data_IF_252884242775
#
_entry.id   IF_252884242775
#
_cell.length_a   1.000
_cell.length_b   1.000
_cell.length_c   1.000
_cell.angle_alpha   90.00
_cell.angle_beta   90.00
_cell.angle_gamma   90.00
#
_symmetry.space_group_name_H-M   'P 1'
#
loop_
_entity.id
_entity.type
_entity.pdbx_description
1 polymer ?
#
# COMPACT_ATOMS: atom_id res chain seq x y z
N UNK A 1 25.29 12.99 13.14
CA UNK A 1 24.19 12.48 12.55
C UNK A 1 22.90 13.54 11.54
N UNK A 2 22.91 12.77 10.32
CA UNK A 2 22.12 13.59 9.15
C UNK A 2 20.89 13.76 9.28
N UNK A 3 20.07 14.32 9.52
CA UNK A 3 18.71 14.48 9.60
C UNK A 3 17.43 14.59 8.62
N UNK A 4 15.96 14.03 8.08
CA UNK A 4 15.52 14.02 6.89
C UNK A 4 13.66 13.91 7.59
N UNK A 5 13.30 14.72 7.09
CA UNK A 5 11.77 14.58 7.77
C UNK A 5 11.13 14.07 5.90
N UNK A 6 10.15 12.90 6.15
CA UNK A 6 9.75 12.11 4.92
C UNK A 6 8.60 12.14 5.35
N UNK A 7 7.84 12.85 4.17
CA UNK A 7 6.08 12.06 4.00
C UNK A 7 6.23 10.98 3.08
N UNK A 8 5.07 9.64 3.40
CA UNK A 8 4.98 8.72 2.99
C UNK A 8 3.23 8.76 3.01
N UNK A 9 2.45 8.64 1.34
CA UNK A 9 1.31 8.76 1.23
C UNK A 9 0.64 7.76 1.84
N UNK A 10 0.01 7.47 2.30
CA UNK A 10 -1.50 6.77 2.38
C UNK A 10 -2.17 5.83 1.14
N UNK A 11 -2.21 5.10 0.62
CA UNK A 11 -2.42 4.14 -0.19
C UNK A 11 -3.62 3.15 -0.65
N UNK A 12 -4.19 3.10 -1.91
CA UNK A 12 -5.56 2.38 -2.43
C UNK A 12 -5.40 0.84 -2.84
N UNK A 13 -5.23 -0.27 -2.57
CA UNK A 13 -4.74 -1.62 -2.85
C UNK A 13 -6.07 -2.13 -3.77
N UNK A 14 -5.65 -2.35 -5.07
CA UNK A 14 -6.40 -3.56 -5.83
C UNK A 14 -7.44 -2.67 -6.60
N UNK A 15 -7.51 -1.48 -6.38
CA UNK A 15 -8.23 -0.69 -7.99
C UNK A 15 -9.49 -1.69 -8.35
N UNK A 16 -10.28 -2.51 -7.87
CA UNK A 16 -11.08 -2.95 -7.74
C UNK A 16 -10.66 -4.71 -8.65
N UNK A 17 -10.78 -4.36 -9.76
CA UNK A 17 -10.09 -5.83 -10.72
C UNK A 17 -8.74 -5.82 -10.68
N UNK A 18 -8.36 -5.62 -9.77
CA UNK A 18 -6.13 -5.59 -9.96
C UNK A 18 -6.03 -5.80 -8.34
N UNK A 19 -6.54 -6.85 -8.18
CA UNK A 19 -6.43 -7.97 -6.50
C UNK A 19 -4.81 -8.20 -6.65
N UNK A 20 -4.54 -7.64 -5.40
CA UNK A 20 -3.05 -8.19 -5.26
C UNK A 20 -1.88 -7.62 -6.45
N UNK A 21 -2.14 -7.01 -7.37
CA UNK A 21 -1.40 -6.19 -8.26
C UNK A 21 -1.53 -4.89 -8.71
N UNK A 22 -2.32 -4.03 -8.21
CA UNK A 22 -2.55 -2.71 -8.59
C UNK A 22 -2.73 -1.64 -6.97
N UNK A 23 -2.15 -0.92 -7.13
CA UNK A 23 -2.21 0.02 -6.61
C UNK A 23 -2.17 1.50 -6.27
N UNK A 24 -2.43 2.40 -5.53
CA UNK A 24 -2.54 4.32 -5.36
C UNK A 24 -1.72 4.91 -4.22
N UNK A 25 -1.55 5.91 -4.95
CA UNK A 25 -1.38 6.75 -3.87
C UNK A 25 -2.90 7.89 -3.75
N UNK A 26 -2.96 8.33 -2.28
CA UNK A 26 -3.97 9.08 -1.47
C UNK A 26 -2.90 10.26 -1.58
N UNK A 27 -3.74 11.26 -1.77
CA UNK A 27 -3.44 12.70 -1.50
C UNK A 27 -3.68 13.40 0.07
N UNK A 28 -3.27 14.21 0.59
CA UNK A 28 -3.25 14.33 1.76
C UNK A 28 -3.37 13.76 2.63
N UNK A 29 -3.05 12.69 2.86
CA UNK A 29 -2.94 11.49 4.03
C UNK A 29 -1.90 10.81 3.88
N UNK A 30 -1.28 10.71 4.93
CA UNK A 30 -0.02 9.75 4.86
C UNK A 30 0.77 9.72 6.44
N UNK A 31 1.81 9.45 6.94
CA UNK A 31 2.30 9.50 7.86
C UNK A 31 4.05 10.09 7.35
N UNK A 32 4.19 10.88 8.58
CA UNK A 32 5.12 11.83 9.09
C UNK A 32 6.17 11.35 9.37
N UNK A 33 7.55 10.81 9.15
CA UNK A 33 9.43 10.44 9.62
C UNK A 33 10.03 11.92 9.67
N UNK A 34 10.54 11.65 10.69
CA UNK A 34 11.87 12.09 11.15
C UNK A 34 13.15 11.41 11.11
N UNK A 35 13.44 10.78 10.09
CA UNK A 35 14.87 9.97 10.14
C UNK A 35 16.28 10.51 10.70
N UNK A 36 16.77 10.14 11.32
CA UNK A 36 17.98 10.56 11.43
C UNK A 36 19.14 9.42 11.45
N UNK A 37 20.35 9.20 10.16
CA UNK A 37 21.53 8.15 10.46
C UNK A 37 22.71 8.86 10.72
N UNK A 38 23.92 8.04 10.71
CA UNK A 38 25.28 7.99 11.18
C UNK A 38 25.98 6.59 10.50
N UNK A 39 26.70 7.28 9.47
CA UNK A 39 27.43 5.69 9.34
C UNK A 39 28.80 5.41 9.94
N UNK A 40 29.14 4.60 10.24
CA UNK A 40 30.27 4.49 11.41
C UNK A 40 29.93 3.79 12.56
N UNK A 41 28.55 3.60 12.72
CA UNK A 41 27.90 3.15 14.32
C UNK A 41 26.94 2.05 13.77
N UNK A 42 27.07 1.19 14.57
CA UNK A 42 25.68 0.70 14.96
C UNK A 42 24.54 0.87 15.89
N UNK A 43 22.55 0.40 15.09
CA UNK A 43 21.73 0.66 16.16
C UNK A 43 20.58 1.44 15.02
N UNK A 44 19.29 0.85 16.02
CA UNK A 44 18.32 1.34 15.38
C UNK A 44 17.24 1.82 16.79
N UNK A 45 16.67 2.89 16.65
CA UNK A 45 15.60 3.05 17.81
C UNK A 45 14.55 4.01 17.01
N UNK A 46 13.56 3.80 17.81
CA UNK A 46 12.23 4.30 16.82
C UNK A 46 11.19 5.11 18.27
N UNK A 47 11.07 6.23 17.98
CA UNK A 47 10.57 7.20 18.66
C UNK A 47 9.38 7.34 17.94
N UNK A 48 7.89 7.29 18.79
CA UNK A 48 6.45 7.22 18.68
C UNK A 48 5.60 8.86 19.31
N UNK A 49 5.64 9.61 18.57
CA UNK A 49 5.17 11.22 19.01
C UNK A 49 3.79 11.43 18.42
N UNK A 50 3.56 10.16 17.63
CA UNK A 50 2.16 10.39 16.46
C UNK A 50 0.91 10.22 17.38
N UNK A 51 0.55 10.05 18.67
CA UNK A 51 -0.46 9.62 19.46
C UNK A 51 -1.50 8.62 19.18
N UNK A 52 -0.66 8.09 18.58
CA UNK A 52 -1.38 6.69 17.77
C UNK A 52 -0.52 5.25 18.68
N UNK A 53 -1.64 4.10 19.33
CA UNK A 53 -0.95 3.14 20.18
C UNK A 53 -0.69 2.25 18.84
N UNK A 54 1.12 2.06 18.70
CA UNK A 54 2.07 1.47 18.31
C UNK A 54 2.91 -0.19 19.47
N UNK A 55 3.37 -0.84 18.58
CA UNK A 55 4.07 -1.62 19.45
C UNK A 55 5.42 -0.76 20.06
N UNK A 56 5.41 -0.94 21.39
CA UNK A 56 6.43 -0.76 22.27
C UNK A 56 7.97 -1.31 21.96
N UNK A 57 8.06 -3.00 21.51
CA UNK A 57 8.75 -3.70 21.03
C UNK A 57 9.14 -3.31 19.30
N UNK A 58 10.46 -2.55 19.04
CA UNK A 58 10.84 -2.42 17.76
C UNK A 58 10.92 -4.00 16.82
N UNK A 59 10.84 -4.92 17.31
CA UNK A 59 10.57 -6.13 16.81
C UNK A 59 9.36 -6.22 16.11
N UNK A 60 8.05 -5.82 16.79
CA UNK A 60 7.07 -5.71 16.10
C UNK A 60 6.50 -4.65 15.33
N UNK A 61 7.41 -3.80 15.29
CA UNK A 61 7.47 -2.59 14.84
C UNK A 61 7.71 -2.89 12.98
N UNK A 62 6.70 -2.49 11.96
CA UNK A 62 6.84 -2.94 10.69
C UNK A 62 7.86 -2.43 10.03
N UNK A 63 8.15 -0.79 10.26
CA UNK A 63 9.81 -0.28 10.34
C UNK A 63 10.77 -1.39 10.49
N UNK A 64 10.86 -1.93 11.23
CA UNK A 64 12.36 -2.48 11.95
C UNK A 64 12.45 -3.54 10.48
N UNK A 65 11.62 -4.79 10.05
CA UNK A 65 12.43 -5.56 8.98
C UNK A 65 12.23 -4.92 7.68
N UNK A 66 12.20 -3.62 7.22
CA UNK A 66 12.16 -3.21 6.13
C UNK A 66 13.65 -2.45 6.09
N UNK A 67 13.85 -1.67 7.00
CA UNK A 67 15.45 -1.10 7.22
C UNK A 67 16.24 -2.00 7.36
N UNK A 68 16.04 -3.25 8.30
CA UNK A 68 17.50 -4.57 8.21
C UNK A 68 17.83 -4.84 6.99
N UNK A 69 16.28 -5.30 6.08
CA UNK A 69 16.91 -5.65 4.74
C UNK A 69 17.69 -4.81 3.98
N UNK A 70 17.36 -3.56 4.09
CA UNK A 70 17.81 -2.33 3.38
C UNK A 70 19.28 -2.28 3.93
N UNK A 71 19.47 -2.25 5.25
CA UNK A 71 20.83 -1.98 5.82
C UNK A 71 21.92 -3.47 5.89
N UNK A 72 21.43 -4.81 5.40
CA UNK A 72 21.98 -6.06 5.12
C UNK A 72 22.07 -5.88 3.65
N UNK A 73 21.71 -4.98 2.42
CA UNK A 73 22.10 -5.02 1.09
C UNK A 73 23.06 -3.63 1.16
N UNK A 74 23.02 -2.84 2.17
CA UNK A 74 24.10 -1.40 2.11
C UNK A 74 25.76 -2.00 2.47
N UNK A 75 25.32 -2.76 3.28
CA UNK A 75 26.81 -4.06 3.87
C UNK A 75 27.73 -2.74 4.71
N UNK A 76 26.98 -2.13 5.00
CA UNK A 76 27.86 -1.08 6.02
C UNK A 76 27.40 -0.66 7.47
N UNK A 77 27.83 -0.56 8.70
CA UNK A 77 27.47 0.14 9.67
C UNK A 77 26.72 1.50 9.61
N UNK A 78 25.31 1.87 9.88
CA UNK A 78 24.84 2.64 10.16
C UNK A 78 24.00 2.70 11.43
N UNK A 79 24.15 3.77 12.17
CA UNK A 79 23.08 4.01 13.33
C UNK A 79 21.87 5.07 13.36
N UNK A 80 20.62 4.58 13.08
CA UNK A 80 19.24 5.06 12.41
C UNK A 80 18.46 5.43 13.75
N UNK A 81 18.23 6.56 14.02
CA UNK A 81 16.63 6.94 14.85
C UNK A 81 16.05 7.34 13.76
N UNK A 82 14.51 6.61 14.30
CA UNK A 82 13.55 7.12 13.24
C UNK A 82 12.34 7.29 14.26
N UNK A 83 11.73 8.82 14.25
CA UNK A 83 10.69 9.75 14.97
C UNK A 83 9.41 9.61 14.17
N UNK A 84 8.39 8.96 14.51
CA UNK A 84 7.07 9.22 13.97
C UNK A 84 5.99 10.48 14.35
N UNK A 85 6.12 11.02 13.87
CA UNK A 85 5.52 12.31 14.24
C UNK A 85 3.90 12.46 13.45
N UNK A 86 3.19 11.88 12.54
CA UNK A 86 1.93 11.94 11.85
C UNK A 86 2.25 10.51 11.56
N UNK A 87 0.92 9.73 11.42
CA UNK A 87 0.65 8.01 11.32
C UNK A 87 -0.75 8.01 11.25
N UNK A 88 -1.13 7.80 9.90
CA UNK A 88 -2.36 6.96 9.55
C UNK A 88 -2.81 6.00 11.13
N UNK A 89 -4.04 6.22 11.20
CA UNK A 89 -3.97 4.67 11.93
C UNK A 89 -4.11 3.46 11.65
N UNK A 90 -3.23 2.83 12.77
CA UNK A 90 -3.32 1.17 12.02
C UNK A 90 -4.75 0.29 11.83
N UNK A 91 -4.81 0.03 10.36
CA UNK A 91 -5.76 -1.01 10.79
C UNK A 91 -6.88 0.07 9.68
N UNK A 92 -6.62 0.96 9.58
CA UNK A 92 -7.73 1.71 8.26
C UNK A 92 -7.66 1.29 7.10
N UNK A 93 -7.47 0.32 6.59
CA UNK A 93 -7.36 -0.07 5.52
C UNK A 93 -6.67 1.12 4.51
N UNK A 94 -5.84 2.09 4.29
CA UNK A 94 -5.28 2.94 3.32
C UNK A 94 -3.85 2.40 3.55
N UNK A 95 -3.37 1.67 3.81
CA UNK A 95 -1.97 1.64 3.57
C UNK A 95 -1.09 2.22 4.72
N UNK A 96 -1.47 1.83 5.89
CA UNK A 96 -0.71 2.93 7.29
C UNK A 96 0.02 2.16 7.73
N UNK A 97 1.05 0.87 7.24
CA UNK A 97 2.14 0.29 7.64
C UNK A 97 2.92 0.38 5.92
N UNK A 98 2.34 0.20 4.90
CA UNK A 98 3.35 0.33 3.88
C UNK A 98 3.46 1.74 3.78
N UNK A 99 3.09 3.37 4.53
CA UNK A 99 3.46 4.05 4.35
C UNK A 99 4.39 4.25 5.55
N UNK A 100 4.81 3.54 6.37
CA UNK A 100 5.52 3.74 7.49
C UNK A 100 6.75 3.27 6.84
N UNK A 101 6.97 1.87 6.25
CA UNK A 101 7.89 1.09 6.16
C UNK A 101 8.79 1.99 4.59
N UNK A 102 8.05 2.52 4.03
CA UNK A 102 7.91 3.10 2.41
C UNK A 102 8.42 4.82 3.07
N UNK A 103 8.40 5.42 4.12
CA UNK A 103 9.02 6.51 4.53
C UNK A 103 9.97 6.20 5.10
N UNK A 104 10.26 5.08 6.09
CA UNK A 104 11.56 4.90 6.57
C UNK A 104 12.95 4.46 5.54
N UNK A 105 12.19 3.27 4.11
CA UNK A 105 13.51 3.01 3.28
C UNK A 105 13.83 4.28 2.21
N UNK A 106 12.65 4.75 2.23
CA UNK A 106 13.33 6.28 1.22
C UNK A 106 13.90 7.39 1.98
N UNK A 107 13.29 7.03 3.09
CA UNK A 107 14.04 8.78 3.96
C UNK A 107 15.71 8.33 4.26
N UNK A 108 15.35 6.85 4.40
CA UNK A 108 17.34 6.38 4.87
C UNK A 108 18.03 6.20 3.31
N UNK A 109 17.50 5.93 2.54
CA UNK A 109 18.36 6.02 1.26
C UNK A 109 18.58 7.69 0.58
N UNK A 110 17.71 8.49 1.24
CA UNK A 110 18.19 10.00 0.55
C UNK A 110 19.21 10.36 1.61
N UNK A 111 19.34 10.08 3.15
CA UNK A 111 20.23 10.15 3.94
C UNK A 111 22.25 9.05 3.91
N UNK A 112 21.77 8.08 2.53
CA UNK A 112 23.19 7.41 2.43
C UNK A 112 23.32 8.03 0.85
N UNK A 113 22.99 8.66 0.62
CA UNK A 113 23.15 9.34 -0.97
C UNK A 113 22.84 8.53 -2.35
N UNK A 114 21.49 7.86 -2.09
CA UNK A 114 20.30 6.97 -2.78
C UNK A 114 21.49 5.63 -3.54
N UNK A 115 21.64 5.24 -2.58
CA UNK A 115 22.42 3.54 -3.29
C UNK A 115 21.34 2.65 -3.68
N UNK A 116 20.20 3.09 -3.59
CA UNK A 116 18.92 1.51 -4.29
C UNK A 116 18.17 2.75 -4.78
N UNK A 117 17.64 2.26 -5.59
CA UNK A 117 16.57 2.35 -6.64
C UNK A 117 15.47 2.51 -6.11
N UNK A 118 14.21 3.05 -7.04
CA UNK A 118 12.70 2.81 -6.41
C UNK A 118 12.39 1.36 -6.16
N UNK A 119 12.65 0.63 -7.07
CA UNK A 119 12.15 -1.22 -7.18
C UNK A 119 12.95 -1.55 -5.97
N UNK A 120 14.47 -1.38 -5.81
CA UNK A 120 14.87 -2.13 -4.38
C UNK A 120 13.92 -1.83 -3.15
N UNK A 121 14.01 -0.12 -3.06
CA UNK A 121 13.42 0.18 -1.73
C UNK A 121 11.59 -0.44 -1.46
N UNK A 122 11.37 -0.73 -2.67
CA UNK A 122 9.76 -1.40 -2.84
C UNK A 122 10.03 -2.85 -2.23
N UNK A 123 11.25 -3.41 -2.81
CA UNK A 123 11.71 -4.76 -2.02
C UNK A 123 11.83 -4.90 -0.46
N UNK A 124 12.63 -3.55 -0.19
CA UNK A 124 12.70 -3.68 1.07
C UNK A 124 11.68 -3.60 2.49
N UNK A 125 11.09 -2.50 1.64
CA UNK A 125 9.44 -1.92 2.52
C UNK A 125 8.23 -3.21 2.37
N UNK A 126 8.72 -4.04 1.67
CA UNK A 126 7.69 -5.72 1.73
C UNK A 126 7.82 -6.44 2.70
N UNK A 127 9.09 -6.14 3.63
CA UNK A 127 9.48 -7.13 4.59
C UNK A 127 8.89 -6.39 5.72
N UNK A 128 8.31 -5.17 5.75
CA UNK A 128 7.26 -4.83 6.78
C UNK A 128 6.12 -5.18 6.68
N UNK A 129 5.86 -5.42 5.54
CA UNK A 129 4.09 -5.97 5.16
C UNK A 129 4.27 -7.57 5.44
N UNK A 130 5.02 -8.28 5.36
CA UNK A 130 5.47 -9.84 5.70
C UNK A 130 4.93 -9.96 7.20
N UNK A 131 5.68 -8.56 7.75
CA UNK A 131 5.52 -8.79 9.35
C UNK A 131 4.15 -9.13 9.63
N UNK A 132 3.26 -8.62 9.04
CA UNK A 132 1.53 -8.08 9.43
C UNK A 132 0.66 -9.26 8.58
N UNK A 133 1.44 -9.00 7.55
CA UNK A 133 0.78 -9.85 6.49
C UNK A 133 1.02 -11.55 6.18
N UNK A 134 2.26 -11.91 6.51
CA UNK A 134 2.19 -13.44 6.67
C UNK A 134 2.92 -13.19 5.15
N UNK A 135 2.76 -12.62 4.37
CA UNK A 135 3.23 -12.39 2.70
C UNK A 135 3.46 -10.82 2.17
N UNK A 136 4.81 -10.63 1.56
CA UNK A 136 5.28 -9.29 1.26
C UNK A 136 4.29 -9.24 0.20
N UNK A 137 3.21 -8.78 0.04
CA UNK A 137 2.82 -7.69 -1.01
C UNK A 137 3.10 -6.16 -1.05
N UNK A 138 3.27 -5.84 -2.50
CA UNK A 138 3.63 -4.74 -3.17
C UNK A 138 2.55 -3.71 -3.41
N UNK A 139 1.34 -4.25 -3.34
CA UNK A 139 -0.03 -3.23 -4.00
C UNK A 139 -0.09 -1.91 -2.80
N UNK A 140 0.59 -1.53 -1.76
CA UNK A 140 0.53 -0.36 -0.76
C UNK A 140 1.85 -0.04 -0.47
N UNK A 141 2.55 -0.64 -0.47
CA UNK A 141 4.12 -0.35 -0.37
C UNK A 141 4.66 0.34 -1.96
N UNK A 142 4.37 -0.18 -3.21
CA UNK A 142 4.57 0.13 -4.20
C UNK A 142 4.52 1.68 -4.76
N UNK A 143 2.63 1.85 -4.44
CA UNK A 143 2.24 3.34 -4.60
C UNK A 143 3.09 4.28 -3.37
N UNK A 144 3.16 3.40 -2.19
CA UNK A 144 3.65 4.67 -1.00
C UNK A 144 5.47 4.83 -1.59
N UNK A 145 6.26 3.90 -2.03
CA UNK A 145 7.45 4.42 -2.09
C UNK A 145 7.78 5.14 -3.94
N UNK A 146 6.82 4.94 -4.93
CA UNK A 146 6.92 5.39 -6.08
C UNK A 146 5.73 6.32 -6.51
N UNK A 147 5.10 6.65 -5.97
CA UNK A 147 3.41 7.66 -6.33
C UNK A 147 3.12 6.93 -7.69
N UNK A 148 1.95 7.62 -7.47
CA UNK A 148 0.89 7.56 -8.54
C UNK A 148 0.48 6.32 -8.63
N UNK A 149 -0.01 5.67 -9.65
CA UNK A 149 -0.59 4.20 -9.64
C UNK A 149 0.42 3.14 -9.94
N UNK A 150 0.79 1.91 -10.01
CA UNK A 150 1.63 0.94 -10.07
C UNK A 150 0.78 -0.15 -10.47
N UNK A 151 1.68 -1.11 -11.14
CA UNK A 151 0.99 -2.08 -11.41
C UNK A 151 1.68 -3.75 -10.72
N UNK A 152 1.66 -4.56 -10.18
CA UNK A 152 2.58 -5.49 -9.84
C UNK A 152 2.46 -6.85 -10.65
N UNK A 153 3.69 -6.86 -11.64
CA UNK A 153 3.23 -7.38 -13.23
C UNK A 153 3.92 -9.32 -12.76
N UNK A 154 4.95 -9.21 -11.77
CA UNK A 154 5.26 -10.30 -11.00
C UNK A 154 6.11 -10.12 -9.63
N UNK A 155 6.19 -11.25 -8.99
CA UNK A 155 7.07 -10.98 -7.88
C UNK A 155 8.14 -12.25 -7.76
N UNK A 156 8.50 -12.98 -8.87
CA UNK A 156 9.44 -13.99 -9.06
C UNK A 156 9.81 -13.87 -10.65
N UNK A 157 10.36 -13.13 -10.89
CA UNK A 157 11.48 -12.12 -10.27
C UNK A 157 10.51 -11.00 -10.35
N UNK A 158 10.58 -9.92 -8.98
CA UNK A 158 10.10 -8.78 -8.94
C UNK A 158 9.82 -7.94 -9.76
N UNK A 159 8.78 -7.29 -10.24
CA UNK A 159 8.69 -6.66 -11.47
C UNK A 159 6.99 -5.64 -11.14
N UNK A 160 7.57 -4.18 -11.00
CA UNK A 160 7.01 -3.08 -10.91
C UNK A 160 6.68 -1.99 -11.97
N UNK A 161 5.74 -1.50 -12.30
CA UNK A 161 5.51 -0.59 -13.32
C UNK A 161 4.68 0.32 -12.89
N UNK A 162 5.19 1.73 -12.75
CA UNK A 162 3.85 2.68 -12.96
C UNK A 162 3.73 3.24 -13.99
N UNK A 163 2.00 3.78 -13.54
CA UNK A 163 1.09 4.05 -14.47
C UNK A 163 1.04 5.38 -14.87
N UNK A 164 1.02 5.98 -15.92
CA UNK A 164 0.43 7.89 -15.94
C UNK A 164 -1.22 7.83 -15.56
N UNK A 165 -0.76 9.08 -14.56
CA UNK A 165 -2.30 8.75 -14.28
C UNK A 165 -2.85 10.13 -15.11
N UNK A 166 -3.96 9.91 -15.15
CA UNK A 166 -4.86 11.77 -16.06
C UNK A 166 -5.12 12.79 -15.36
N UNK A 167 -4.48 13.63 -15.69
CA UNK A 167 -4.63 15.06 -14.57
C UNK A 167 -6.04 15.15 -13.87
N UNK A 168 -7.02 14.80 -15.09
CA UNK A 168 -8.33 15.09 -14.72
C UNK A 168 -9.37 13.63 -13.71
N UNK A 169 -8.14 12.89 -13.58
CA UNK A 169 -8.58 11.53 -12.57
C UNK A 169 -8.55 11.70 -11.34
N UNK A 170 -10.07 11.91 -10.77
CA UNK A 170 -10.63 12.31 -9.47
C UNK A 170 -10.95 10.98 -8.73
N UNK A 171 -10.40 10.81 -7.52
CA UNK A 171 -11.08 9.41 -6.79
C UNK A 171 -11.88 9.72 -5.43
N UNK A 172 -12.54 9.01 -4.75
CA UNK A 172 -13.08 9.35 -3.32
C UNK A 172 -12.77 8.02 -2.59
N UNK A 173 -12.67 8.20 -1.74
CA UNK A 173 -12.15 6.91 -0.46
C UNK A 173 -13.34 7.04 0.98
N UNK A 174 -14.53 6.31 0.52
CA UNK A 174 -15.32 5.78 1.62
C UNK A 174 -14.48 5.14 2.86
N UNK A 175 -14.82 5.65 4.23
CA UNK A 175 -14.02 4.67 5.31
C UNK A 175 -15.08 4.74 6.24
N UNK A 176 -16.16 3.53 6.01
CA UNK A 176 -17.23 3.17 6.91
C UNK A 176 -16.63 2.66 8.26
N UNK A 177 -17.52 2.97 9.34
CA UNK A 177 -16.87 2.71 10.89
C UNK A 177 -17.25 1.28 10.98
N UNK A 178 -16.57 0.08 10.48
CA UNK A 178 -16.62 -1.44 10.32
C UNK A 178 -15.23 -2.05 10.58
N UNK A 179 -14.93 -2.97 11.16
CA UNK A 179 -14.01 -3.74 11.15
C UNK A 179 -14.02 -4.99 10.21
N UNK A 180 -12.81 -5.34 10.07
CA UNK A 180 -12.87 -6.39 8.89
C UNK A 180 -11.84 -7.13 9.06
N UNK A 181 -11.53 -8.20 9.34
CA UNK A 181 -10.15 -9.15 10.03
C UNK A 181 -9.65 -9.64 8.80
N UNK A 182 -8.32 -8.95 8.42
CA UNK A 182 -7.47 -10.23 7.08
C UNK A 182 -7.50 -10.99 7.33
N UNK A 183 -7.80 -12.49 7.76
CA UNK A 183 -8.17 -13.32 7.88
C UNK A 183 -9.44 -13.94 7.50
N UNK A 184 -10.17 -13.43 8.09
CA UNK A 184 -11.83 -13.33 7.48
C UNK A 184 -11.86 -12.56 5.83
N UNK A 185 -11.33 -11.93 5.91
CA UNK A 185 -11.72 -11.31 4.27
C UNK A 185 -10.47 -11.86 3.47
N UNK A 186 -9.74 -12.92 3.82
CA UNK A 186 -9.04 -14.12 2.78
C UNK A 186 -9.68 -15.51 2.61
N UNK A 187 -9.97 -15.28 3.78
CA UNK A 187 -10.58 -16.89 3.84
C UNK A 187 -11.98 -17.24 3.10
N UNK A 188 -12.89 -16.08 3.22
CA UNK A 188 -13.75 -16.21 2.37
C UNK A 188 -13.39 -16.40 0.30
N UNK A 189 -12.47 -16.28 0.53
CA UNK A 189 -12.18 -16.21 -0.75
C UNK A 189 -11.97 -17.92 -1.57
N UNK A 190 -12.79 -17.52 -2.86
CA UNK A 190 -12.59 -18.84 -3.92
C UNK A 190 -10.91 -19.41 -4.00
N UNK A 191 -11.13 -20.62 -4.00
CA UNK A 191 -9.34 -21.83 -4.19
C UNK A 191 -9.37 -21.62 -5.56
N UNK A 192 -10.78 -21.98 -6.08
CA UNK A 192 -10.67 -21.76 -7.72
C UNK A 192 -11.95 -21.22 -8.38
N UNK A 193 -11.61 -20.25 -9.52
CA UNK A 193 -12.87 -19.70 -10.13
C UNK A 193 -13.10 -20.13 -11.41
N UNK A 194 -13.89 -19.93 -12.42
CA UNK A 194 -14.65 -20.73 -13.58
C UNK A 194 -13.57 -19.47 -14.28
N UNK A 195 -13.33 -20.47 -15.35
CA UNK A 195 -12.22 -20.06 -16.59
C UNK A 195 -13.36 -18.47 -17.30
N UNK A 196 -14.38 -18.43 -16.98
CA UNK A 196 -15.17 -17.60 -17.76
C UNK A 196 -14.88 -16.19 -17.08
N UNK A 197 -14.67 -16.01 -15.38
CA UNK A 197 -14.95 -15.27 -14.56
C UNK A 197 -13.25 -14.69 -14.25
N UNK A 198 -12.47 -15.50 -14.65
CA UNK A 198 -11.26 -15.07 -14.90
C UNK A 198 -11.07 -14.68 -16.30
N UNK A 199 -11.52 -14.51 -17.49
CA UNK A 199 -11.43 -14.03 -18.98
C UNK A 199 -12.16 -12.80 -18.62
N UNK A 200 -13.23 -12.49 -17.78
CA UNK A 200 -13.67 -11.16 -17.23
C UNK A 200 -12.94 -10.58 -16.67
N UNK A 201 -12.06 -10.81 -15.72
CA UNK A 201 -11.19 -10.43 -14.76
C UNK A 201 -9.95 -9.67 -15.42
N UNK A 202 -9.17 -10.78 -16.67
CA UNK A 202 -8.53 -10.16 -17.00
C UNK A 202 -8.86 -9.01 -18.15
N UNK A 203 -9.96 -9.02 -19.17
CA UNK A 203 -10.44 -7.70 -19.51
C UNK A 203 -10.70 -6.51 -18.73
N UNK A 204 -11.07 -6.72 -17.55
CA UNK A 204 -10.74 -5.59 -16.75
C UNK A 204 -9.19 -5.18 -16.28
N UNK A 205 -8.88 -5.90 -15.68
CA UNK A 205 -7.25 -5.85 -15.75
C UNK A 205 -6.73 -5.18 -16.56
N UNK A 206 -6.81 -5.52 -17.82
CA UNK A 206 -6.01 -4.82 -19.09
C UNK A 206 -6.85 -3.81 -19.70
N UNK A 207 -8.51 -3.44 -19.59
CA UNK A 207 -8.81 -2.23 -19.35
C UNK A 207 -8.65 -0.86 -18.86
N UNK A 208 -8.39 -1.41 -17.46
CA UNK A 208 -7.84 -0.46 -16.20
C UNK A 208 -6.15 -0.46 -16.80
N UNK A 209 -5.77 -0.68 -16.63
CA UNK A 209 -3.85 -0.56 -17.02
C UNK A 209 -4.34 0.37 -18.80
N UNK A 210 -4.67 -0.39 -19.89
CA UNK A 210 -5.20 0.38 -20.96
C UNK A 210 -5.39 1.69 -20.42
N UNK A 211 -6.71 2.03 -19.90
CA UNK A 211 -7.30 3.36 -19.40
C UNK A 211 -5.85 4.23 -18.59
N UNK A 212 -5.48 3.90 -17.84
CA UNK A 212 -4.13 4.70 -17.35
C UNK A 212 -3.19 4.94 -18.33
N UNK A 213 -3.00 3.96 -19.43
CA UNK A 213 -1.83 4.17 -20.33
C UNK A 213 -2.50 5.38 -21.54
N UNK A 214 -3.62 5.07 -21.75
CA UNK A 214 -4.05 6.04 -22.78
C UNK A 214 -4.85 7.22 -21.81
N UNK A 215 -4.66 7.36 -20.44
CA UNK A 215 -5.52 8.60 -20.18
C UNK A 215 -7.05 8.69 -20.32
N UNK A 216 -7.38 7.51 -20.72
CA UNK A 216 -9.34 7.02 -20.78
C UNK A 216 -9.68 7.00 -18.98
N UNK A 217 -10.21 8.22 -18.74
CA UNK A 217 -11.20 8.01 -17.53
C UNK A 217 -12.24 7.00 -17.75
N UNK A 218 -12.99 7.47 -18.71
CA UNK A 218 -13.97 6.55 -18.79
C UNK A 218 -13.80 5.30 -18.99
N UNK A 219 -12.72 4.47 -19.40
CA UNK A 219 -12.08 2.87 -19.62
C UNK A 219 -11.91 2.86 -18.57
N UNK A 220 -10.94 3.69 -17.58
CA UNK A 220 -10.57 3.35 -16.17
C UNK A 220 -12.12 2.62 -15.38
N UNK A 221 -12.47 4.09 -15.38
CA UNK A 221 -14.15 3.78 -14.36
C UNK A 221 -14.85 2.39 -14.62
N UNK A 222 -14.87 1.92 -16.45
CA UNK A 222 -15.35 0.53 -16.78
C UNK A 222 -15.16 -0.06 -16.39
N UNK A 223 -13.48 -0.17 -16.66
CA UNK A 223 -12.75 -1.37 -16.07
C UNK A 223 -12.73 -1.73 -14.88
N UNK A 224 -13.06 -1.12 -13.57
CA UNK A 224 -12.93 -1.29 -12.16
C UNK A 224 -14.05 -2.37 -11.98
N UNK A 225 -14.58 -2.87 -12.44
CA UNK A 225 -15.33 -4.45 -12.19
C UNK A 225 -14.34 -5.25 -11.62
N UNK A 226 -14.82 -5.64 -9.95
CA UNK A 226 -14.05 -6.94 -10.17
C UNK A 226 -15.25 -8.40 -10.11
N UNK A 227 -14.61 -9.07 -10.69
CA UNK A 227 -15.78 -10.23 -11.07
C UNK A 227 -15.55 -11.60 -10.48
N UNK A 228 -14.30 -11.52 -9.63
CA UNK A 228 -13.66 -12.40 -9.02
C UNK A 228 -13.90 -12.11 -7.10
N UNK A 229 -13.28 -10.92 -6.49
CA UNK A 229 -13.29 -10.83 -5.07
C UNK A 229 -13.67 -10.04 -4.61
N UNK A 230 -14.60 -8.94 -5.11
CA UNK A 230 -15.79 -8.45 -4.33
C UNK A 230 -17.30 -8.78 -4.38
N UNK A 231 -17.24 -10.02 -5.20
CA UNK A 231 -18.83 -11.02 -4.98
C UNK A 231 -18.37 -11.71 -3.45
N UNK A 232 -17.32 -11.97 -3.02
CA UNK A 232 -17.37 -12.58 -1.42
C UNK A 232 -17.00 -11.91 -0.42
N UNK A 233 -16.36 -10.54 -0.44
CA UNK A 233 -15.81 -9.22 0.58
C UNK A 233 -17.16 -8.48 0.60
N UNK A 234 -17.96 -7.85 -0.58
CA UNK A 234 -18.73 -6.91 -0.35
C UNK A 234 -19.73 -7.15 0.94
N UNK A 235 -20.24 -8.24 1.11
CA UNK A 235 -20.80 -8.83 2.32
C UNK A 235 -20.46 -8.71 3.62
N UNK A 236 -19.47 -8.18 3.86
CA UNK A 236 -18.42 -7.26 5.44
C UNK A 236 -18.76 -5.84 5.02
N UNK A 237 -19.43 -5.57 3.94
CA UNK A 237 -19.84 -3.92 4.25
C UNK A 237 -21.22 -3.63 3.73
N UNK A 238 -21.82 -3.48 4.93
CA UNK A 238 -23.22 -3.05 5.22
C UNK A 238 -23.49 -2.02 4.59
N UNK A 239 -24.57 -1.96 2.97
CA UNK A 239 -25.08 -1.01 2.15
C UNK A 239 -23.85 -1.02 1.11
N UNK A 240 -22.78 -1.58 0.92
CA UNK A 240 -22.18 -1.59 -0.22
C UNK A 240 -22.73 -1.40 -1.63
N UNK A 241 -23.74 -2.54 -2.05
CA UNK A 241 -23.99 -2.25 -2.84
C UNK A 241 -25.49 -1.05 -3.35
N UNK A 242 -25.50 -0.22 -2.48
CA UNK A 242 -27.01 0.66 -2.29
C UNK A 242 -25.68 2.34 -2.79
N UNK A 243 -24.85 2.02 -1.68
CA UNK A 243 -23.46 2.97 -1.92
C UNK A 243 -22.60 3.27 -3.60
N UNK A 244 -23.03 1.92 -3.71
CA UNK A 244 -21.93 1.64 -5.48
C UNK A 244 -23.14 2.35 -6.55
N UNK A 245 -24.21 2.01 -6.46
CA UNK A 245 -25.51 1.99 -7.46
C UNK A 245 -25.67 3.26 -7.34
N UNK A 246 -25.37 4.56 -6.25
CA UNK A 246 -25.22 5.67 -5.89
C UNK A 246 -24.44 6.53 -6.79
N UNK A 247 -22.68 6.20 -6.57
CA UNK A 247 -21.77 6.27 -7.47
C UNK A 247 -21.65 6.31 -8.65
N UNK A 248 -21.87 5.04 -8.83
CA UNK A 248 -22.34 4.52 -10.55
C UNK A 248 -22.82 5.43 -11.46
N UNK A 249 -24.41 6.11 -10.75
CA UNK A 249 -25.14 7.14 -10.99
C UNK A 249 -24.95 8.22 -11.79
N UNK A 250 -23.09 9.33 -10.94
CA UNK A 250 -23.09 10.00 -10.75
C UNK A 250 -21.42 10.01 -12.25
N UNK A 251 -21.44 8.69 -12.18
CA UNK A 251 -19.74 8.50 -13.35
C UNK A 251 -18.73 8.67 -12.67
N UNK A 252 -18.97 8.79 -11.00
CA UNK A 252 -17.70 8.51 -10.08
C UNK A 252 -17.33 7.19 -10.07
N UNK A 253 -16.19 7.38 -9.34
CA UNK A 253 -15.10 5.74 -8.87
C UNK A 253 -15.42 5.84 -7.80
N UNK A 254 -15.94 4.63 -6.97
CA UNK A 254 -16.21 4.62 -5.70
C UNK A 254 -15.13 3.33 -5.03
N UNK A 255 -14.03 3.89 -4.18
CA UNK A 255 -13.14 2.68 -3.41
C UNK A 255 -13.64 2.73 -2.35
N UNK A 256 -13.98 1.96 -1.51
CA UNK A 256 -14.63 1.57 0.23
C UNK A 256 -13.20 0.90 1.01
N UNK A 257 -12.74 1.47 2.05
CA UNK A 257 -11.54 1.61 2.58
C UNK A 257 -12.03 0.76 3.66
N UNK A 258 -11.98 -0.24 4.14
CA UNK A 258 -12.34 -1.37 5.76
C UNK A 258 -11.26 -0.86 6.73
N UNK A 259 -11.76 -1.07 8.05
CA UNK A 259 -10.94 -1.33 9.36
C UNK A 259 -10.32 -2.93 9.17
N UNK A 260 -9.12 -2.67 8.66
CA UNK A 260 -8.39 -4.50 8.91
C UNK A 260 -7.75 -4.53 9.99
N UNK A 261 -8.44 -5.27 11.12
CA UNK A 261 -7.59 -5.36 12.37
C UNK A 261 -7.14 -7.35 12.33
N UNK A 262 -6.22 -7.37 12.93
CA UNK A 262 -5.61 -8.49 13.17
C UNK A 262 -6.26 -8.65 14.93
N UNK A 263 -7.25 -10.27 14.89
CA UNK A 263 -7.02 -10.28 16.27
C UNK A 263 -5.46 -10.45 16.91
N UNK A 264 -5.04 -9.59 18.06
CA UNK A 264 -3.74 -9.89 19.04
C UNK A 264 -4.13 -11.42 19.43
#
# INVERSE_FOLDING_TARGET
MKHIRVFAPGTVANLGCGFDVMGLTLDGVGDLLEIGAEEGAEGLEIHNLSGMNLPENIEENVITPALRAMLAAYGRPVRIEVTMLEKIAPGSGIGSSAASSAAAVYGLNELLDRPFSGKELVEFAMMGEALIGGTPHADNVGPAVLGGVVLIRGYEPFDIVRLPVPDNFFYAVAHPAIVVSTKDAREVLPREIPLSKAVEQWGNVGGLVAGFALRDVALIGRSMHDAVVEPYRKGFIPGYDELKELVLADSAILYIAVDCMREM
#
